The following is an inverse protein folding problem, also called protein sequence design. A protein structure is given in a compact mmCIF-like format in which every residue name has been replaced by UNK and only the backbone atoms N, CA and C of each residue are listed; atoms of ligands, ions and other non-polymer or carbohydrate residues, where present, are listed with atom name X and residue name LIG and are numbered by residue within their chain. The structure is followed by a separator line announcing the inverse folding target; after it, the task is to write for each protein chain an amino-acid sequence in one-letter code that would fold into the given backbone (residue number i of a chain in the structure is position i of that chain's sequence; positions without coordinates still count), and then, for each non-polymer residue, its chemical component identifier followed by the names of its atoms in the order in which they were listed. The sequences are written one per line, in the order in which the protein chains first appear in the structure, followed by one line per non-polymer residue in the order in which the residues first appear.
data_IF_214710931634
#
_entry.id   IF_214710931634
#
_cell.length_a   1.000
_cell.length_b   1.000
_cell.length_c   1.000
_cell.angle_alpha   90.00
_cell.angle_beta   90.00
_cell.angle_gamma   90.00
#
_symmetry.space_group_name_H-M   'P 1'
#
loop_
_entity.id
_entity.type
_entity.pdbx_description
1 polymer ?
#
# COMPACT_ATOMS: atom_id res chain seq x y z
N UNK A 1 31.98 -24.09 35.79
CA UNK A 1 30.83 -23.97 34.95
C UNK A 1 30.55 -22.52 35.01
N UNK A 2 29.98 -21.71 35.49
CA UNK A 2 29.61 -20.09 35.97
C UNK A 2 30.98 -19.35 34.74
N UNK A 3 32.26 -19.51 35.11
CA UNK A 3 32.92 -18.88 34.47
C UNK A 3 33.28 -18.87 33.23
N UNK A 4 33.06 -20.46 32.67
CA UNK A 4 33.06 -21.30 31.67
C UNK A 4 31.86 -20.21 30.64
N UNK A 5 30.74 -20.09 30.90
CA UNK A 5 29.83 -19.49 30.25
C UNK A 5 29.70 -18.03 30.42
N UNK A 6 30.27 -17.08 31.27
CA UNK A 6 30.33 -15.90 30.85
C UNK A 6 32.14 -15.97 30.29
N UNK A 7 32.43 -16.68 30.11
CA UNK A 7 33.87 -16.85 28.88
C UNK A 7 33.23 -16.61 27.82
N UNK A 8 32.19 -17.61 27.48
CA UNK A 8 31.69 -17.86 26.22
C UNK A 8 30.13 -17.03 25.69
N UNK A 9 30.28 -16.57 26.64
CA UNK A 9 29.29 -15.45 27.04
C UNK A 9 29.64 -13.76 26.51
N UNK A 10 30.76 -13.94 26.40
CA UNK A 10 31.81 -12.78 26.37
C UNK A 10 32.34 -12.92 25.22
N UNK A 11 32.82 -13.84 24.40
CA UNK A 11 33.38 -14.37 23.07
C UNK A 11 32.01 -14.74 22.14
N UNK A 12 30.65 -14.77 22.81
CA UNK A 12 29.65 -14.98 22.01
C UNK A 12 28.74 -14.47 22.79
N UNK A 13 28.74 -13.25 22.86
CA UNK A 13 27.36 -12.54 23.48
C UNK A 13 26.00 -13.54 22.93
N UNK A 14 25.32 -13.31 23.88
CA UNK A 14 23.97 -14.13 23.28
C UNK A 14 22.97 -13.22 22.73
N UNK A 15 22.67 -13.19 21.36
CA UNK A 15 21.84 -12.76 20.26
C UNK A 15 20.95 -12.23 20.86
N UNK A 16 21.16 -10.31 21.33
CA UNK A 16 20.11 -9.89 20.98
C UNK A 16 18.87 -10.06 20.11
N UNK A 17 18.06 -9.80 19.87
CA UNK A 17 16.99 -9.85 19.25
C UNK A 17 16.57 -8.69 18.80
N UNK A 18 16.46 -8.57 17.33
CA UNK A 18 15.53 -7.27 17.13
C UNK A 18 14.36 -6.81 17.63
N UNK A 19 14.30 -5.66 18.16
CA UNK A 19 13.23 -5.38 18.92
C UNK A 19 12.16 -4.87 18.37
N UNK A 20 10.71 -5.33 18.53
CA UNK A 20 9.65 -4.83 17.62
C UNK A 20 9.53 -3.62 17.84
N UNK A 21 8.97 -3.40 16.50
CA UNK A 21 8.72 -1.81 16.04
C UNK A 21 8.53 -2.05 14.49
N UNK A 22 8.72 -0.24 13.91
CA UNK A 22 8.58 -0.03 12.85
C UNK A 22 10.15 0.68 12.75
N UNK A 23 10.70 0.45 11.47
CA UNK A 23 11.70 1.36 11.09
C UNK A 23 11.39 1.73 9.84
N UNK A 24 11.85 3.31 9.43
CA UNK A 24 11.83 3.35 8.03
C UNK A 24 12.77 4.01 7.50
N UNK A 25 13.31 3.63 6.14
CA UNK A 25 14.52 4.26 5.10
C UNK A 25 13.69 5.66 4.21
N UNK A 26 14.46 6.44 4.44
CA UNK A 26 13.81 7.42 3.29
C UNK A 26 15.37 7.70 2.39
N UNK A 27 15.39 7.65 1.16
CA UNK A 27 16.56 8.13 0.68
C UNK A 27 16.66 9.56 0.59
N UNK A 28 18.36 9.73 0.73
CA UNK A 28 18.81 11.07 0.65
C UNK A 28 19.65 11.61 -0.99
N UNK A 29 19.24 12.73 -1.29
CA UNK A 29 19.96 13.13 -2.86
C UNK A 29 20.78 12.17 -3.30
N UNK A 30 21.62 11.72 -2.81
CA UNK A 30 23.36 11.12 -2.95
C UNK A 30 23.40 9.61 -2.68
N UNK A 31 21.99 8.80 -1.80
CA UNK A 31 22.02 7.33 -1.52
C UNK A 31 21.87 6.42 -2.47
N UNK A 32 22.59 5.27 -2.77
CA UNK A 32 22.92 4.35 -3.77
C UNK A 32 21.44 3.79 -3.51
N UNK A 33 20.69 3.67 -2.76
CA UNK A 33 19.56 3.22 -2.75
C UNK A 33 18.26 4.11 -2.45
N UNK A 34 17.90 4.62 -4.11
CA UNK A 34 16.99 5.61 -4.17
C UNK A 34 15.57 5.28 -3.87
N UNK A 35 14.98 4.68 -2.83
CA UNK A 35 13.41 4.13 -2.93
C UNK A 35 13.70 4.20 -1.18
N UNK A 36 12.47 4.80 -1.08
CA UNK A 36 11.40 4.05 0.58
C UNK A 36 11.33 3.03 1.30
N UNK A 37 11.45 2.50 2.26
CA UNK A 37 11.37 1.08 2.70
C UNK A 37 10.58 0.97 3.92
N UNK A 38 10.03 0.69 4.74
CA UNK A 38 9.41 0.47 5.97
C UNK A 38 9.79 -1.26 6.57
N UNK A 39 10.45 -1.50 7.47
CA UNK A 39 10.94 -2.66 7.74
C UNK A 39 9.93 -2.60 9.27
N UNK A 40 9.18 -3.51 9.22
CA UNK A 40 8.34 -3.94 10.80
C UNK A 40 8.87 -5.27 10.96
N UNK A 41 9.47 -4.89 12.57
CA UNK A 41 9.91 -6.50 13.27
C UNK A 41 8.64 -6.70 14.54
N UNK A 42 7.92 -7.41 13.70
CA UNK A 42 6.65 -8.10 14.56
C UNK A 42 6.72 -8.56 15.81
N UNK A 43 7.93 -9.88 15.49
CA UNK A 43 8.58 -10.13 16.59
C UNK A 43 10.20 -10.33 16.15
N UNK A 44 11.05 -10.72 17.40
CA UNK A 44 12.00 -11.24 17.18
C UNK A 44 12.48 -12.27 15.80
N UNK A 45 11.65 -12.80 15.50
CA UNK A 45 11.73 -14.22 15.05
C UNK A 45 10.80 -13.82 13.10
N UNK A 46 10.10 -12.75 12.99
CA UNK A 46 9.41 -12.57 12.58
C UNK A 46 8.98 -11.10 12.28
N UNK A 47 9.70 -10.60 10.57
CA UNK A 47 10.08 -8.94 10.51
C UNK A 47 9.27 -9.15 8.34
N UNK A 48 8.82 -8.38 8.19
CA UNK A 48 8.23 -7.78 6.90
C UNK A 48 8.77 -6.75 6.72
N UNK A 49 9.41 -6.56 5.13
CA UNK A 49 9.68 -5.06 4.42
C UNK A 49 8.37 -5.12 3.67
N UNK A 50 8.20 -3.83 3.64
CA UNK A 50 6.64 -3.25 3.03
C UNK A 50 7.57 -2.01 1.92
N UNK A 51 7.36 -2.27 0.63
CA UNK A 51 7.52 -1.53 -0.51
C UNK A 51 6.57 -1.10 -0.67
N UNK A 52 7.27 0.29 -1.48
CA UNK A 52 5.95 1.01 -2.13
C UNK A 52 4.38 0.85 -1.70
N UNK A 53 4.05 0.82 -0.51
CA UNK A 53 2.39 0.29 -0.23
C UNK A 53 2.01 -0.65 -0.99
N UNK A 54 2.07 -1.39 -1.69
CA UNK A 54 1.47 -2.94 -2.64
C UNK A 54 2.78 -3.88 -2.20
N UNK A 55 3.75 -4.13 -1.78
CA UNK A 55 4.79 -5.49 -2.02
C UNK A 55 5.09 -5.29 -0.22
N UNK A 56 4.29 -6.20 0.20
CA UNK A 56 5.13 -7.00 1.55
C UNK A 56 5.68 -8.34 1.79
N UNK A 57 6.86 -8.10 1.73
CA UNK A 57 7.85 -9.22 1.89
C UNK A 57 8.02 -9.94 3.62
N UNK A 58 8.02 -11.05 3.80
CA UNK A 58 8.18 -11.86 4.78
C UNK A 58 9.72 -12.26 4.68
N UNK A 59 10.37 -11.48 6.09
CA UNK A 59 12.29 -11.49 5.81
C UNK A 59 12.58 -12.69 6.64
N UNK A 60 13.39 -13.60 6.14
CA UNK A 60 14.04 -14.44 7.51
C UNK A 60 14.54 -13.39 8.29
N UNK A 61 15.39 -13.80 9.31
CA UNK A 61 16.33 -13.36 10.57
C UNK A 61 17.39 -12.66 9.61
N UNK A 62 18.23 -13.05 8.84
CA UNK A 62 19.50 -12.43 8.47
C UNK A 62 18.85 -11.12 7.56
N UNK A 63 17.91 -11.45 6.97
CA UNK A 63 17.61 -10.16 6.00
C UNK A 63 16.86 -8.91 6.89
N UNK A 64 16.30 -9.13 8.02
CA UNK A 64 15.30 -8.60 8.59
C UNK A 64 16.79 -7.57 9.64
N UNK A 65 17.91 -8.25 9.79
CA UNK A 65 19.61 -7.72 10.01
C UNK A 65 19.62 -6.44 9.37
N UNK A 66 20.29 -7.49 7.96
CA UNK A 66 21.14 -6.61 7.06
C UNK A 66 19.73 -5.06 6.61
N UNK A 67 18.47 -5.37 6.71
CA UNK A 67 17.82 -4.52 6.51
C UNK A 67 17.61 -3.07 7.36
N UNK A 68 17.53 -3.85 8.74
CA UNK A 68 17.74 -2.76 9.70
C UNK A 68 18.93 -2.12 10.07
N UNK A 69 20.08 -2.69 9.71
CA UNK A 69 21.26 -2.06 10.00
C UNK A 69 21.88 -0.85 8.99
N UNK A 70 20.96 -1.39 7.62
CA UNK A 70 20.94 -0.49 6.52
C UNK A 70 20.30 0.83 6.68
N UNK A 71 18.53 0.73 7.27
CA UNK A 71 17.68 1.82 7.57
C UNK A 71 18.61 2.14 9.55
N UNK A 72 19.41 1.64 9.68
CA UNK A 72 20.29 2.50 11.10
C UNK A 72 21.59 3.25 10.57
N UNK A 73 21.99 3.26 9.17
CA UNK A 73 22.91 3.74 8.60
C UNK A 73 24.46 3.13 9.07
N UNK A 74 24.49 1.94 9.49
CA UNK A 74 25.02 1.27 9.47
C UNK A 74 25.84 0.76 7.88
N UNK A 75 27.56 1.19 7.95
CA UNK A 75 27.94 0.91 6.68
C UNK A 75 28.27 -0.93 6.53
N UNK A 76 27.47 -1.64 5.45
CA UNK A 76 27.39 -2.45 4.69
C UNK A 76 29.24 -3.58 5.31
N UNK A 77 30.17 -2.74 5.30
CA UNK A 77 31.30 -3.86 6.35
C UNK A 77 31.21 -4.09 7.40
N UNK A 78 30.68 -3.20 8.05
CA UNK A 78 30.57 -3.20 9.63
C UNK A 78 29.59 -4.48 9.96
N UNK A 79 28.14 -3.98 9.02
CA UNK A 79 27.52 -5.24 9.32
C UNK A 79 27.90 -6.73 8.68
N UNK A 80 28.59 -6.62 7.29
CA UNK A 80 29.07 -7.83 7.36
C UNK A 80 29.54 -8.39 8.68
N UNK A 81 30.72 -7.61 9.29
CA UNK A 81 31.73 -8.22 10.40
C UNK A 81 31.23 -8.14 12.02
N UNK A 82 29.97 -7.74 11.59
CA UNK A 82 28.88 -8.03 13.35
C UNK A 82 28.41 -9.18 13.08
N UNK A 83 27.80 -9.52 11.94
CA UNK A 83 26.61 -10.46 11.36
C UNK A 83 27.60 -12.09 11.04
N UNK A 84 29.29 -12.06 11.00
CA UNK A 84 29.78 -12.91 10.64
C UNK A 84 30.21 -13.40 11.52
N UNK A 85 30.85 -12.47 12.77
CA UNK A 85 30.70 -12.78 14.59
C UNK A 85 29.63 -13.68 14.60
N UNK A 86 28.34 -12.56 14.79
CA UNK A 86 26.96 -13.32 15.19
C UNK A 86 26.48 -14.74 15.11
N UNK A 87 26.93 -15.05 13.69
CA UNK A 87 26.28 -16.55 12.99
C UNK A 87 27.60 -17.85 13.18
N UNK A 88 28.38 -17.31 13.30
CA UNK A 88 29.78 -17.69 13.09
C UNK A 88 29.83 -18.00 11.81
N UNK A 89 29.94 -17.72 10.54
CA UNK A 89 29.48 -17.28 9.36
C UNK A 89 30.93 -16.65 9.01
N UNK A 90 31.58 -17.05 7.31
CA UNK A 90 32.17 -16.58 6.87
C UNK A 90 31.79 -15.24 6.49
N UNK A 91 32.83 -14.11 6.95
CA UNK A 91 32.51 -12.74 5.93
C UNK A 91 31.91 -12.89 4.48
N UNK A 92 32.89 -13.91 3.65
CA UNK A 92 32.72 -13.93 2.22
C UNK A 92 31.29 -14.43 2.05
N UNK A 93 30.58 -15.04 2.70
CA UNK A 93 29.18 -15.54 2.62
C UNK A 93 28.11 -14.11 3.14
N UNK A 94 28.19 -14.31 4.06
CA UNK A 94 27.64 -13.02 4.74
C UNK A 94 27.38 -11.84 3.86
N UNK A 95 28.50 -11.22 3.09
CA UNK A 95 29.03 -10.43 1.92
C UNK A 95 27.94 -10.32 0.60
N UNK A 96 28.08 -11.92 0.39
CA UNK A 96 27.25 -12.21 -1.18
C UNK A 96 25.90 -12.35 -0.41
N UNK A 97 25.36 -13.01 0.61
CA UNK A 97 23.67 -12.64 1.26
C UNK A 97 23.40 -11.68 1.22
N UNK A 98 24.23 -10.36 1.69
CA UNK A 98 24.16 -9.06 1.83
C UNK A 98 23.57 -8.60 0.50
N UNK A 99 24.71 -8.44 -0.71
CA UNK A 99 24.76 -8.75 -2.14
C UNK A 99 23.67 -8.96 -2.89
N UNK A 100 22.96 -9.96 -2.77
CA UNK A 100 21.78 -10.49 -3.63
C UNK A 100 20.87 -10.27 -2.93
N UNK A 101 20.54 -9.70 -1.77
CA UNK A 101 19.31 -9.25 -1.30
C UNK A 101 19.09 -8.23 -1.39
N UNK A 102 20.35 -6.78 -1.65
CA UNK A 102 19.92 -5.62 -2.14
C UNK A 102 19.64 -5.54 -3.50
N UNK A 103 20.43 -6.46 -4.56
CA UNK A 103 20.43 -6.62 -5.89
C UNK A 103 18.80 -7.05 -6.30
N UNK A 104 18.17 -8.03 -5.35
CA UNK A 104 16.43 -8.24 -5.82
C UNK A 104 15.67 -7.49 -5.45
N UNK A 105 16.25 -6.70 -4.19
CA UNK A 105 15.29 -5.30 -3.84
C UNK A 105 15.56 -4.27 -5.29
N UNK A 106 16.50 -4.06 -5.27
CA UNK A 106 16.51 -3.05 -6.46
C UNK A 106 16.44 -3.47 -7.62
N UNK A 107 16.35 -4.77 -8.13
CA UNK A 107 15.24 -5.31 -9.24
C UNK A 107 14.00 -5.35 -9.05
N UNK A 108 13.38 -5.47 -7.95
CA UNK A 108 11.71 -5.03 -7.19
C UNK A 108 11.24 -3.82 -7.55
N UNK A 109 11.94 -3.31 -7.05
CA UNK A 109 11.99 -1.39 -6.88
C UNK A 109 11.83 -0.88 -8.16
N UNK A 110 13.07 -1.76 -9.20
CA UNK A 110 12.93 -0.38 -10.57
C UNK A 110 12.21 -1.20 -11.82
N UNK A 111 11.63 -2.75 -10.92
CA UNK A 111 10.74 -3.29 -12.26
C UNK A 111 9.06 -3.42 -12.43
N UNK A 112 8.01 -2.54 -12.83
CA UNK A 112 7.19 -2.61 -13.24
C UNK A 112 6.17 -4.04 -13.08
N UNK A 113 5.78 -4.44 -11.95
CA UNK A 113 4.90 -5.03 -11.83
C UNK A 113 5.79 -6.60 -12.43
N UNK A 114 6.95 -6.52 -11.30
CA UNK A 114 7.66 -7.91 -10.92
C UNK A 114 6.79 -8.80 -9.81
N UNK A 115 6.53 -10.06 -10.05
CA UNK A 115 6.06 -10.99 -9.22
C UNK A 115 7.62 -11.35 -8.65
N UNK A 116 7.88 -10.78 -6.89
CA UNK A 116 8.76 -11.18 -6.08
C UNK A 116 9.09 -13.11 -6.06
N UNK A 117 7.41 -14.00 -5.68
CA UNK A 117 8.04 -15.12 -6.24
C UNK A 117 8.70 -15.56 -7.06
N UNK A 118 7.76 -15.41 -8.40
CA UNK A 118 8.18 -16.24 -9.60
C UNK A 118 9.80 -15.72 -10.64
N UNK A 119 10.45 -14.33 -10.14
CA UNK A 119 11.20 -14.33 -10.68
C UNK A 119 12.28 -13.83 -9.35
N UNK A 120 12.56 -13.64 -8.04
CA UNK A 120 13.42 -13.25 -7.09
C UNK A 120 13.25 -14.44 -5.94
N UNK A 121 13.34 -15.81 -6.61
CA UNK A 121 12.90 -17.07 -5.71
C UNK A 121 12.82 -16.18 -4.18
N UNK A 122 11.82 -15.56 -3.87
CA UNK A 122 11.67 -15.50 -2.28
C UNK A 122 9.80 -16.19 -2.20
N UNK A 123 10.30 -16.67 -1.01
CA UNK A 123 9.28 -17.95 -0.72
C UNK A 123 7.70 -17.03 0.04
N UNK A 124 6.92 -17.99 -0.54
CA UNK A 124 5.67 -17.43 -0.90
C UNK A 124 4.90 -17.99 0.58
N UNK A 125 4.72 -16.86 1.71
CA UNK A 125 3.80 -17.09 2.70
C UNK A 125 2.58 -16.76 2.04
N UNK A 126 1.75 -17.40 2.80
CA UNK A 126 0.25 -17.25 2.54
C UNK A 126 -0.25 -15.81 3.02
N UNK A 127 -0.69 -14.95 2.43
CA UNK A 127 -0.59 -13.22 2.79
C UNK A 127 -1.60 -13.31 3.75
N UNK A 128 -1.05 -12.63 4.90
CA UNK A 128 -1.87 -12.64 6.29
C UNK A 128 -2.41 -13.74 7.10
N UNK A 129 -1.26 -15.20 6.97
CA UNK A 129 -1.53 -16.20 7.74
C UNK A 129 -0.64 -15.65 9.01
N UNK A 130 0.02 -14.56 9.64
CA UNK A 130 0.71 -15.14 10.63
C UNK A 130 -0.04 -13.71 11.51
N UNK A 131 0.24 -13.74 12.52
CA UNK A 131 -0.42 -13.14 13.89
C UNK A 131 0.07 -11.57 13.43
N UNK A 132 -0.69 -10.86 13.22
CA UNK A 132 -0.04 -9.19 13.01
C UNK A 132 -0.56 -8.13 13.81
N UNK A 133 0.92 -7.74 14.59
CA UNK A 133 0.45 -7.16 15.58
C UNK A 133 0.09 -5.55 15.40
N UNK A 134 -0.50 -4.92 14.08
CA UNK A 134 -1.27 -3.50 13.59
C UNK A 134 -1.27 -4.35 11.97
N UNK A 135 -2.33 -3.25 11.64
CA UNK A 135 -3.38 -3.22 10.60
C UNK A 135 -2.07 -2.84 9.32
N UNK A 136 -2.06 -3.61 7.95
CA UNK A 136 -0.85 -2.62 6.98
C UNK A 136 -1.20 -1.85 6.76
N UNK A 137 -2.65 -1.72 6.37
CA UNK A 137 -3.20 -0.23 5.88
C UNK A 137 -3.88 -0.03 6.72
N UNK A 138 -4.58 0.99 7.15
CA UNK A 138 -6.18 2.33 7.37
C UNK A 138 -6.98 2.85 6.11
N UNK A 139 -8.00 2.61 5.74
CA UNK A 139 -8.78 3.36 5.11
C UNK A 139 -9.74 4.03 5.57
N UNK A 140 -9.40 5.94 5.85
CA UNK A 140 -9.58 6.40 6.27
C UNK A 140 -11.16 7.53 5.69
N UNK A 141 -12.10 6.92 5.93
CA UNK A 141 -13.59 7.65 5.28
C UNK A 141 -13.61 8.96 6.08
N UNK A 142 -13.38 10.25 4.99
CA UNK A 142 -12.80 11.32 5.96
C UNK A 142 -14.30 12.23 5.68
N UNK A 143 -15.38 12.15 4.99
CA UNK A 143 -16.60 12.46 4.62
C UNK A 143 -17.43 11.31 4.07
N UNK A 144 -18.77 11.39 4.44
CA UNK A 144 -19.48 10.88 3.16
C UNK A 144 -20.11 11.58 2.13
N UNK A 145 -20.12 12.66 2.00
CA UNK A 145 -20.08 13.79 0.91
C UNK A 145 -19.89 13.46 -0.40
N UNK A 146 -20.57 13.13 -1.57
CA UNK A 146 -20.28 13.53 -2.42
C UNK A 146 -20.04 14.79 -3.50
N UNK A 147 -19.44 14.41 -5.08
CA UNK A 147 -19.47 15.52 -6.11
C UNK A 147 -21.01 15.96 -6.48
N UNK A 148 -21.30 16.65 -6.68
CA UNK A 148 -22.97 17.48 -7.21
C UNK A 148 -23.05 16.68 -8.53
N UNK A 149 -23.99 15.80 -8.70
CA UNK A 149 -24.29 14.93 -9.75
C UNK A 149 -24.15 13.81 -9.05
N UNK A 150 -23.52 13.45 -8.29
CA UNK A 150 -23.64 11.93 -8.04
C UNK A 150 -25.11 11.27 -7.09
N UNK A 151 -25.88 10.30 -8.01
CA UNK A 151 -27.24 10.10 -7.01
C UNK A 151 -27.19 9.36 -6.01
N UNK A 152 -26.21 9.39 -5.12
CA UNK A 152 -25.74 8.59 -3.84
C UNK A 152 -26.05 9.27 -2.82
N UNK A 153 -27.40 9.90 -2.47
CA UNK A 153 -28.33 10.17 -0.97
C UNK A 153 -28.31 8.95 -0.44
N UNK A 154 -26.85 8.66 0.26
CA UNK A 154 -26.52 7.31 0.91
C UNK A 154 -27.36 7.34 2.44
N UNK A 155 -28.13 6.08 2.55
CA UNK A 155 -28.46 6.17 3.98
C UNK A 155 -26.81 6.34 5.23
N UNK A 156 -25.93 5.84 4.97
CA UNK A 156 -24.80 6.24 5.49
C UNK A 156 -24.49 7.60 5.88
N UNK A 157 -24.64 8.74 4.76
CA UNK A 157 -24.93 10.01 5.21
C UNK A 157 -26.06 10.29 6.34
N UNK A 158 -27.17 9.47 6.31
CA UNK A 158 -27.92 10.39 7.37
C UNK A 158 -27.41 9.25 8.71
N UNK A 159 -27.08 8.23 8.98
CA UNK A 159 -26.15 7.68 9.81
C UNK A 159 -25.49 8.82 10.69
N UNK A 160 -24.21 9.10 10.25
CA UNK A 160 -23.24 10.25 10.71
C UNK A 160 -24.02 11.62 10.51
N UNK A 161 -24.21 11.87 12.06
CA UNK A 161 -24.46 12.99 12.44
C UNK A 161 -23.48 13.85 12.71
N UNK A 162 -22.12 13.44 13.43
CA UNK A 162 -20.98 14.29 13.68
C UNK A 162 -19.86 13.70 12.57
N UNK A 163 -19.06 14.16 11.65
CA UNK A 163 -17.86 14.12 11.33
C UNK A 163 -16.33 14.12 12.16
N UNK A 164 -15.77 13.84 12.44
CA UNK A 164 -14.24 14.07 12.95
C UNK A 164 -13.96 15.49 12.40
N UNK A 165 -13.38 16.18 13.70
CA UNK A 165 -12.80 17.41 13.34
C UNK A 165 -11.12 17.15 12.69
N UNK A 166 -10.48 18.13 11.98
CA UNK A 166 -9.19 18.61 11.29
C UNK A 166 -8.28 17.53 12.32
N UNK A 167 -7.95 18.06 13.98
CA UNK A 167 -6.93 17.82 14.98
C UNK A 167 -7.67 16.45 15.52
N UNK A 168 -8.92 15.73 15.24
CA UNK A 168 -9.28 14.21 15.56
C UNK A 168 -8.76 13.64 14.44
N UNK A 169 -8.73 13.74 12.96
CA UNK A 169 -7.94 13.13 11.89
C UNK A 169 -6.61 12.97 11.99
N UNK A 170 -6.51 14.68 12.19
CA UNK A 170 -4.46 14.58 12.29
C UNK A 170 -3.86 13.63 13.47
N UNK A 171 -5.10 13.74 14.75
CA UNK A 171 -4.73 12.41 15.78
C UNK A 171 -4.52 10.73 15.37
N UNK A 172 -5.59 10.77 14.53
CA UNK A 172 -5.98 9.11 14.09
C UNK A 172 -4.75 8.92 13.18
N UNK A 173 -3.83 9.85 12.61
CA UNK A 173 -2.94 10.01 12.06
C UNK A 173 -1.47 9.50 12.35
N UNK A 174 -1.76 10.36 13.24
CA UNK A 174 -0.34 10.15 14.62
C UNK A 174 -0.47 8.86 15.07
N UNK A 175 -1.40 8.59 15.52
CA UNK A 175 -1.51 7.26 16.46
C UNK A 175 -1.62 5.78 15.70
N UNK A 176 -1.80 5.92 14.10
CA UNK A 176 -1.99 4.58 13.22
C UNK A 176 -0.56 4.83 12.94
N UNK A 177 0.48 5.54 13.27
CA UNK A 177 2.17 5.26 13.12
C UNK A 177 2.87 4.90 14.09
N UNK A 178 2.02 5.53 15.39
CA UNK A 178 2.60 4.63 16.66
C UNK A 178 2.33 3.68 16.95
N UNK A 179 1.29 3.14 16.37
CA UNK A 179 0.78 1.67 16.04
C UNK A 179 1.34 0.98 15.29
N UNK A 180 2.02 1.50 14.11
CA UNK A 180 3.03 0.94 13.16
C UNK A 180 2.21 0.43 11.86
N UNK A 181 1.12 1.56 11.67
CA UNK A 181 0.84 1.37 10.28
C UNK A 181 1.20 1.95 9.36
N UNK A 182 1.80 1.41 8.23
CA UNK A 182 2.84 2.06 7.47
C UNK A 182 1.91 2.85 5.87
N UNK A 183 0.93 2.48 5.63
CA UNK A 183 -0.14 2.76 4.93
C UNK A 183 -1.38 3.61 5.14
N UNK A 184 -1.84 4.13 4.55
CA UNK A 184 -3.34 5.08 4.42
C UNK A 184 -3.87 5.60 3.48
N UNK A 185 -5.02 5.31 3.36
CA UNK A 185 -5.94 5.53 2.05
C UNK A 185 -7.32 6.65 2.40
N UNK A 186 -7.27 7.51 1.98
CA UNK A 186 -8.33 8.21 2.51
C UNK A 186 -9.28 8.23 1.47
N UNK A 187 -10.65 8.01 1.95
CA UNK A 187 -11.35 7.68 1.03
C UNK A 187 -12.79 7.94 1.62
N UNK A 188 -14.05 7.54 1.39
CA UNK A 188 -15.20 8.00 2.34
C UNK A 188 -15.78 7.79 0.68
N UNK A 189 -16.90 9.06 0.94
CA UNK A 189 -17.38 9.95 -0.13
C UNK A 189 -16.04 10.80 -0.92
N UNK A 190 -16.50 12.02 -1.31
CA UNK A 190 -14.91 12.24 -1.67
C UNK A 190 -15.03 12.83 -1.34
N UNK A 191 -13.11 12.39 -0.99
CA UNK A 191 -12.01 12.96 0.29
C UNK A 191 -11.67 14.23 0.06
N UNK A 192 -11.78 14.71 -1.57
CA UNK A 192 -11.08 15.85 -1.77
C UNK A 192 -11.74 17.23 -1.50
N UNK A 193 -12.90 16.68 -1.00
CA UNK A 193 -13.78 17.82 -0.36
C UNK A 193 -13.78 18.28 0.97
N UNK A 194 -12.62 17.35 1.78
CA UNK A 194 -12.13 17.82 2.90
C UNK A 194 -10.75 19.15 2.43
N UNK A 195 -11.20 20.02 3.45
CA UNK A 195 -10.39 20.80 3.00
C UNK A 195 -8.93 21.01 3.89
N UNK A 196 -8.78 20.14 4.89
CA UNK A 196 -8.06 19.78 5.05
C UNK A 196 -6.90 18.51 5.28
N UNK A 197 -7.39 17.78 4.17
CA UNK A 197 -6.58 16.50 3.10
C UNK A 197 -5.19 16.88 2.85
N UNK A 198 -5.12 18.11 2.07
CA UNK A 198 -3.52 18.30 2.16
C UNK A 198 -2.99 18.16 3.61
N UNK A 199 -3.13 18.87 4.80
CA UNK A 199 -2.68 19.17 6.42
C UNK A 199 -2.37 17.30 6.43
N UNK A 200 -3.63 16.20 5.98
CA UNK A 200 -3.28 15.04 6.35
C UNK A 200 -2.23 14.07 5.69
N UNK A 201 -2.65 14.41 4.76
CA UNK A 201 -0.95 14.06 3.68
C UNK A 201 0.27 14.30 4.19
N UNK A 202 0.50 15.54 4.18
CA UNK A 202 1.58 16.25 4.85
C UNK A 202 1.95 15.79 6.00
N UNK A 203 1.12 15.54 7.31
CA UNK A 203 1.32 14.89 8.62
C UNK A 203 2.09 13.62 8.11
N UNK A 204 1.07 12.55 7.62
CA UNK A 204 1.90 11.54 7.34
C UNK A 204 2.99 11.28 6.85
N UNK A 205 3.15 11.93 5.54
CA UNK A 205 4.81 12.39 5.02
C UNK A 205 5.60 12.69 6.16
N UNK A 206 5.52 13.37 7.31
CA UNK A 206 6.33 13.39 8.21
C UNK A 206 6.63 12.40 8.88
N UNK A 207 5.80 11.25 9.06
CA UNK A 207 6.33 9.78 9.46
C UNK A 207 6.59 8.81 8.73
N UNK A 208 6.52 9.40 7.41
CA UNK A 208 6.55 8.60 6.15
C UNK A 208 5.74 7.55 5.59
N UNK A 209 4.46 7.49 6.15
CA UNK A 209 3.73 6.93 5.88
C UNK A 209 3.52 6.75 4.20
N UNK A 210 3.06 5.81 3.74
CA UNK A 210 2.92 5.79 2.50
C UNK A 210 1.10 6.16 2.74
N UNK A 211 0.61 7.29 1.19
CA UNK A 211 -0.71 7.76 1.18
C UNK A 211 -1.33 7.63 -0.28
N UNK A 212 -2.72 7.16 -0.31
CA UNK A 212 -3.24 7.26 -1.35
C UNK A 212 -4.39 7.89 -1.12
N UNK A 213 -5.29 8.58 -2.39
CA UNK A 213 -6.58 8.82 -2.10
C UNK A 213 -7.65 7.34 -3.05
N UNK A 214 -8.92 7.68 -2.69
CA UNK A 214 -9.65 7.44 -3.34
C UNK A 214 -10.93 8.29 -3.87
N UNK A 215 -11.10 9.04 -5.01
CA UNK A 215 -11.65 9.90 -5.53
C UNK A 215 -12.19 9.76 -6.86
N UNK A 216 -13.64 10.60 -7.39
CA UNK A 216 -14.08 10.83 -8.10
C UNK A 216 -13.28 11.53 -9.31
N UNK A 217 -12.24 12.71 -8.63
CA UNK A 217 -11.13 12.94 -10.05
C UNK A 217 -11.57 14.51 -10.40
N UNK A 218 -12.80 14.62 -9.87
CA UNK A 218 -13.29 16.08 -10.30
C UNK A 218 -12.56 17.13 -9.72
N UNK A 219 -12.26 16.76 -8.78
CA UNK A 219 -11.10 18.47 -8.31
C UNK A 219 -9.76 18.33 -8.75
N UNK A 220 -9.13 17.29 -9.05
CA UNK A 220 -8.16 16.92 -9.41
C UNK A 220 -7.98 17.74 -11.18
N UNK A 221 -8.84 18.27 -11.93
CA UNK A 221 -9.03 19.10 -12.89
C UNK A 221 -8.54 20.64 -12.53
N UNK A 222 -8.55 21.00 -11.35
CA UNK A 222 -7.68 21.90 -10.73
C UNK A 222 -6.38 21.48 -10.69
N UNK A 223 -5.17 22.20 -11.61
CA UNK A 223 -4.20 21.70 -11.68
C UNK A 223 -3.68 22.66 -10.42
N UNK A 224 -3.99 23.34 -9.45
CA UNK A 224 -2.85 24.04 -8.55
C UNK A 224 -3.67 22.74 -7.09
N UNK A 225 -5.08 22.96 -6.93
CA UNK A 225 -5.01 21.82 -6.05
C UNK A 225 -4.72 20.17 -6.23
N UNK A 226 -4.47 19.76 -8.03
CA UNK A 226 -3.65 18.54 -7.54
C UNK A 226 -1.98 19.01 -7.64
N UNK A 227 -1.22 19.89 -8.34
CA UNK A 227 -0.09 19.79 -7.66
C UNK A 227 -0.10 20.10 -5.60
N UNK A 228 -1.16 20.77 -5.17
CA UNK A 228 -0.92 20.96 -3.70
C UNK A 228 -0.83 19.30 -3.37
N UNK A 229 -1.49 18.51 -3.38
CA UNK A 229 -1.63 17.15 -3.36
C UNK A 229 -0.50 16.33 -3.58
N UNK A 230 -0.01 16.27 -4.70
CA UNK A 230 1.63 15.93 -5.27
C UNK A 230 2.26 16.27 -4.60
N UNK A 231 2.53 17.94 -4.28
CA UNK A 231 3.88 17.86 -3.28
C UNK A 231 3.42 17.94 -1.74
N UNK A 232 2.48 17.18 -1.19
CA UNK A 232 2.22 16.84 0.22
C UNK A 232 2.62 15.55 0.51
N UNK A 233 3.16 15.29 0.11
CA UNK A 233 3.21 13.29 -0.10
C UNK A 233 2.09 12.13 -0.54
N UNK A 234 1.66 12.64 -1.53
CA UNK A 234 0.62 11.92 -2.05
C UNK A 234 1.49 10.98 -3.14
N UNK A 235 1.28 9.52 -2.61
CA UNK A 235 1.81 8.85 -3.19
C UNK A 235 1.69 7.75 -4.32
N UNK A 236 -0.32 7.35 -4.34
CA UNK A 236 -1.14 7.05 -5.07
C UNK A 236 -2.23 7.47 -5.42
N UNK A 237 -3.16 7.82 -6.29
CA UNK A 237 -4.44 8.07 -7.18
C UNK A 237 -5.25 6.69 -7.57
N UNK A 238 -6.23 5.96 -6.43
CA UNK A 238 -7.67 5.45 -7.29
C UNK A 238 -8.57 6.56 -7.71
N UNK A 239 -8.41 6.48 -9.33
CA UNK A 239 -9.96 7.06 -10.04
C UNK A 239 -11.16 6.62 -9.93
N UNK A 240 -12.06 6.78 -9.33
CA UNK A 240 -13.16 5.58 -9.63
C UNK A 240 -13.67 6.30 -11.03
N UNK A 241 -13.79 5.99 -12.03
CA UNK A 241 -13.99 6.93 -13.53
C UNK A 241 -15.81 6.26 -14.03
N UNK A 242 -15.87 7.31 -14.20
CA UNK A 242 -17.39 7.79 -14.40
C UNK A 242 -17.44 7.89 -15.72
N UNK A 243 -18.09 7.41 -16.96
CA UNK A 243 -17.41 7.16 -18.06
C UNK A 243 -18.38 8.28 -18.83
N UNK A 244 -19.66 8.82 -18.27
CA UNK A 244 -20.43 9.66 -18.39
C UNK A 244 -20.06 11.20 -18.22
N UNK A 245 -18.92 11.23 -17.04
CA UNK A 245 -18.80 12.80 -16.53
C UNK A 245 -17.21 13.00 -17.27
N UNK A 246 -17.51 14.00 -18.16
CA UNK A 246 -15.71 14.61 -18.88
C UNK A 246 -15.01 15.10 -17.77
N UNK A 247 -14.94 15.55 -16.88
CA UNK A 247 -14.74 16.02 -15.70
C UNK A 247 -13.09 15.23 -15.12
N UNK A 248 -14.14 13.55 -14.95
CA UNK A 248 -13.02 12.40 -14.94
C UNK A 248 -12.28 12.37 -16.12
N UNK A 249 -12.63 12.07 -17.03
CA UNK A 249 -11.48 11.80 -18.08
C UNK A 249 -10.89 13.05 -18.43
N UNK A 250 -11.07 14.53 -18.16
CA UNK A 250 -9.73 15.66 -17.78
C UNK A 250 -9.04 15.08 -16.86
N UNK A 251 -9.29 14.65 -15.34
CA UNK A 251 -8.71 14.30 -14.30
C UNK A 251 -7.82 13.58 -14.48
N UNK A 252 -8.11 12.53 -15.55
CA UNK A 252 -7.21 11.05 -16.31
C UNK A 252 -6.18 11.73 -16.50
N UNK A 253 -6.39 12.05 -17.79
CA UNK A 253 -5.66 13.26 -18.72
C UNK A 253 -4.69 13.92 -18.18
N UNK A 254 -5.06 14.62 -16.75
CA UNK A 254 -4.28 15.54 -15.88
C UNK A 254 -3.08 14.61 -15.44
N UNK A 255 -3.96 13.72 -14.83
CA UNK A 255 -2.57 12.65 -13.95
C UNK A 255 -1.59 11.83 -14.92
N UNK A 256 -2.14 11.47 -15.72
CA UNK A 256 -1.13 10.56 -16.25
C UNK A 256 0.43 10.86 -16.76
N UNK A 257 0.23 12.21 -17.03
CA UNK A 257 1.73 12.95 -17.09
C UNK A 257 2.63 13.19 -15.72
N UNK A 258 1.93 13.48 -14.54
CA UNK A 258 2.64 13.31 -13.40
C UNK A 258 3.66 12.13 -13.14
N UNK A 259 4.16 12.53 -12.09
CA UNK A 259 5.18 11.14 -11.66
C UNK A 259 3.99 10.62 -10.30
N UNK A 260 3.45 10.27 -10.39
CA UNK A 260 2.15 9.36 -9.47
C UNK A 260 1.80 8.90 -10.13
N UNK A 261 1.76 7.10 -9.35
CA UNK A 261 1.13 5.73 -9.61
C UNK A 261 -0.67 6.14 -9.76
N UNK A 262 -1.16 6.19 -10.52
CA UNK A 262 -2.50 6.45 -11.20
C UNK A 262 -3.08 4.69 -11.27
N UNK A 263 -4.40 4.51 -10.34
CA UNK A 263 -5.12 3.13 -10.75
C UNK A 263 -6.36 3.93 -11.38
N UNK A 264 -7.29 3.63 -12.44
CA UNK A 264 -8.51 3.52 -12.59
C UNK A 264 -9.51 2.67 -12.59
N UNK A 265 -10.27 2.70 -11.45
CA UNK A 265 -11.17 2.12 -10.82
C UNK A 265 -12.40 1.99 -11.94
N UNK A 266 -13.08 0.94 -12.71
CA UNK A 266 -14.19 0.71 -13.16
C UNK A 266 -15.23 -0.21 -12.52
N UNK A 267 -16.32 -0.05 -12.38
CA UNK A 267 -17.83 -0.52 -12.03
C UNK A 267 -18.58 -1.17 -12.71
N UNK A 268 -18.60 -2.53 -12.65
CA UNK A 268 -19.41 -2.75 -14.09
C UNK A 268 -21.04 -3.16 -13.31
N UNK A 269 -21.71 -2.24 -14.25
CA UNK A 269 -22.87 -1.93 -14.31
C UNK A 269 -24.04 -2.00 -14.90
N UNK A 270 -23.74 -2.45 -16.03
CA UNK A 270 -24.22 -3.35 -17.10
C UNK A 270 -23.42 -4.48 -17.26
N UNK A 271 -24.49 -5.52 -18.51
CA UNK A 271 -23.97 -6.78 -19.12
C UNK A 271 -23.33 -6.43 -20.94
N UNK A 272 -23.28 -5.25 -21.07
CA UNK A 272 -22.78 -5.31 -22.70
C UNK A 272 -21.48 -4.72 -22.29
N UNK A 273 -20.51 -6.23 -22.98
CA UNK A 273 -19.15 -6.65 -23.06
C UNK A 273 -18.35 -5.47 -24.02
N UNK A 274 -18.83 -5.67 -25.38
CA UNK A 274 -18.85 -4.68 -25.83
C UNK A 274 -18.32 -3.29 -25.55
N UNK A 275 -19.25 -2.34 -25.06
CA UNK A 275 -19.16 -1.29 -24.22
C UNK A 275 -17.85 -1.23 -23.04
N UNK A 276 -17.67 -2.38 -22.39
CA UNK A 276 -16.23 -2.47 -21.57
C UNK A 276 -15.08 -2.65 -22.63
N UNK A 277 -14.81 -3.22 -23.20
CA UNK A 277 -13.97 -3.16 -24.40
C UNK A 277 -13.42 -2.04 -24.64
N UNK A 278 -14.90 -0.77 -25.62
CA UNK A 278 -14.70 0.01 -26.30
C UNK A 278 -13.83 0.93 -25.20
N UNK A 279 -14.54 1.34 -23.81
CA UNK A 279 -13.99 2.26 -22.45
C UNK A 279 -12.50 1.59 -22.48
N UNK A 280 -12.02 0.52 -22.46
CA UNK A 280 -10.70 -0.03 -21.68
C UNK A 280 -9.79 0.19 -23.15
N UNK A 281 -10.58 -0.27 -24.51
CA UNK A 281 -9.86 0.35 -25.70
C UNK A 281 -9.50 2.22 -25.49
N UNK A 282 -10.42 2.77 -25.10
CA UNK A 282 -9.87 4.29 -24.39
C UNK A 282 -9.33 4.40 -23.86
N UNK A 283 -8.93 3.65 -22.47
CA UNK A 283 -8.65 4.12 -21.44
C UNK A 283 -6.72 3.99 -21.76
N UNK A 284 -6.89 3.10 -22.58
CA UNK A 284 -5.40 2.20 -23.05
C UNK A 284 -4.77 3.34 -23.97
N UNK A 285 -5.40 3.97 -24.84
CA UNK A 285 -5.15 5.64 -26.02
C UNK A 285 -4.79 6.42 -25.24
N UNK A 286 -5.80 6.27 -24.29
CA UNK A 286 -4.65 7.53 -22.97
C UNK A 286 -3.79 7.09 -22.05
N UNK A 287 -2.97 6.05 -22.65
CA UNK A 287 -1.59 5.41 -21.44
C UNK A 287 -2.08 5.31 -20.01
N UNK A 288 -3.34 4.99 -20.03
CA UNK A 288 -3.43 4.06 -18.63
C UNK A 288 -2.86 2.80 -19.18
N UNK A 289 -2.10 2.29 -17.88
CA UNK A 289 -1.62 1.05 -17.81
C UNK A 289 -1.92 0.17 -16.61
N UNK A 290 -3.01 1.03 -15.33
CA UNK A 290 -2.95 0.18 -14.35
C UNK A 290 -4.80 0.16 -14.20
N UNK A 291 -5.57 -1.05 -13.98
CA UNK A 291 -7.33 -0.84 -13.43
C UNK A 291 -7.03 -1.47 -12.40
N UNK A 292 -8.52 -1.56 -11.67
CA UNK A 292 -9.14 -1.87 -10.61
C UNK A 292 -10.69 -2.07 -11.26
N UNK A 293 -11.05 -3.49 -11.17
CA UNK A 293 -12.80 -3.76 -11.78
C UNK A 293 -13.51 -4.13 -10.59
N UNK A 294 -14.67 -4.20 -9.94
CA UNK A 294 -15.69 -4.25 -9.27
C UNK A 294 -16.98 -4.67 -9.95
N UNK A 295 -18.09 -5.63 -9.60
CA UNK A 295 -19.13 -5.65 -9.96
C UNK A 295 -20.07 -4.78 -9.27
N UNK A 296 -20.95 -3.76 -9.49
CA UNK A 296 -21.88 -3.62 -8.71
C UNK A 296 -23.69 -4.82 -7.83
N UNK A 297 -23.25 -5.54 -8.80
CA UNK A 297 -24.27 -6.55 -8.39
C UNK A 297 -23.62 -7.96 -8.76
N UNK A 298 -24.27 -8.82 -7.74
CA UNK A 298 -24.07 -10.25 -8.11
C UNK A 298 -24.02 -11.02 -9.69
N UNK A 299 -24.85 -10.62 -9.82
CA UNK A 299 -25.61 -11.11 -11.44
C UNK A 299 -24.71 -10.38 -12.34
N UNK A 300 -23.42 -9.38 -12.22
CA UNK A 300 -22.82 -9.04 -13.13
C UNK A 300 -21.33 -9.70 -12.92
N UNK A 301 -20.94 -10.65 -12.27
CA UNK A 301 -19.80 -11.57 -11.87
C UNK A 301 -19.28 -11.99 -13.18
N UNK A 302 -20.28 -12.75 -13.59
CA UNK A 302 -19.62 -13.20 -15.71
C UNK A 302 -19.55 -11.82 -16.49
N UNK A 303 -19.73 -10.94 -16.47
CA UNK A 303 -19.14 -9.70 -17.26
C UNK A 303 -18.07 -9.21 -16.11
N UNK A 304 -18.17 -9.49 -15.17
CA UNK A 304 -16.91 -8.47 -14.59
C UNK A 304 -15.45 -9.77 -14.66
N UNK A 305 -15.90 -11.39 -15.15
CA UNK A 305 -14.74 -12.00 -15.36
C UNK A 305 -14.39 -12.39 -16.95
N UNK A 306 -15.31 -11.61 -17.76
CA UNK A 306 -15.06 -11.22 -19.20
C UNK A 306 -14.24 -10.17 -19.53
N UNK A 307 -14.54 -8.79 -18.75
CA UNK A 307 -13.99 -7.55 -18.99
C UNK A 307 -12.62 -8.04 -18.26
N UNK A 308 -12.45 -8.41 -17.00
CA UNK A 308 -11.11 -8.92 -16.66
C UNK A 308 -10.43 -9.58 -18.28
N UNK A 309 -10.56 -10.42 -18.49
CA UNK A 309 -9.75 -11.50 -19.55
C UNK A 309 -9.39 -10.08 -20.66
N UNK A 310 -10.57 -9.32 -20.96
CA UNK A 310 -10.09 -8.36 -22.21
C UNK A 310 -9.23 -7.36 -21.73
N UNK A 311 -9.30 -6.96 -20.41
CA UNK A 311 -8.21 -6.21 -19.53
C UNK A 311 -7.03 -6.32 -19.48
N UNK A 312 -6.69 -8.15 -19.23
CA UNK A 312 -5.32 -8.70 -19.48
C UNK A 312 -4.67 -8.73 -21.10
N UNK A 313 -5.88 -8.95 -21.97
CA UNK A 313 -5.34 -9.19 -23.28
C UNK A 313 -5.34 -7.55 -24.08
N UNK A 314 -5.53 -6.26 -23.33
CA UNK A 314 -5.47 -5.33 -24.06
C UNK A 314 -3.96 -4.79 -22.79
N UNK A 315 -3.86 -5.67 -22.41
CA UNK A 315 -1.75 -5.07 -21.50
C UNK A 315 -2.33 -4.74 -20.19
N UNK A 316 -3.45 -4.11 -19.65
CA UNK A 316 -3.43 -3.65 -18.24
C UNK A 316 -2.77 -4.32 -16.79
N UNK A 317 -2.61 -4.09 -16.37
CA UNK A 317 -1.94 -4.83 -14.94
C UNK A 317 -3.44 -4.12 -14.07
N UNK A 318 -3.66 -5.47 -13.28
CA UNK A 318 -4.75 -5.03 -12.48
C UNK A 318 -4.86 -5.18 -11.40
N UNK A 319 -5.11 -4.39 -10.37
CA UNK A 319 -5.05 -4.18 -8.67
C UNK A 319 -6.55 -4.43 -7.95
N UNK A 320 -6.06 -5.57 -7.35
CA UNK A 320 -7.29 -5.70 -6.61
C UNK A 320 -6.91 -5.54 -5.20
N UNK A 321 -6.04 -5.00 -4.54
CA UNK A 321 -5.92 -4.74 -3.25
C UNK A 321 -6.37 -3.26 -2.95
N UNK A 322 -7.80 -3.02 -3.53
CA UNK A 322 -7.70 -1.21 -3.18
C UNK A 322 -9.22 -1.18 -2.58
N UNK A 323 -9.44 -0.56 -1.69
CA UNK A 323 -10.39 0.04 -0.36
C UNK A 323 -11.80 0.69 -2.02
N UNK A 324 -12.33 -0.20 -2.64
CA UNK A 324 -13.09 0.33 -4.02
C UNK A 324 -14.52 0.29 -2.87
N UNK A 325 -15.16 1.71 -3.22
CA UNK A 325 -16.72 2.29 -2.99
C UNK A 325 -17.45 1.61 -2.68
N UNK A 326 -18.45 1.09 -2.25
CA UNK A 326 -19.94 0.65 -2.38
C UNK A 326 -20.46 0.03 -3.31
N UNK A 327 -19.94 -1.18 -3.91
CA UNK A 327 -20.49 -1.73 -4.51
C UNK A 327 -20.93 -3.24 -2.82
N UNK A 328 -21.83 -3.77 -2.73
CA UNK A 328 -21.99 -4.69 -2.17
C UNK A 328 -21.45 -6.41 -2.48
N UNK A 329 -20.67 -6.16 -3.19
CA UNK A 329 -20.02 -7.03 -3.89
C UNK A 329 -18.49 -6.82 -4.20
N UNK A 330 -17.96 -6.59 -3.36
CA UNK A 330 -16.07 -6.19 -3.31
C UNK A 330 -16.02 -7.73 -3.85
N UNK A 331 -14.96 -7.84 -4.77
CA UNK A 331 -14.74 -9.12 -5.13
C UNK A 331 -13.53 -9.73 -3.93
N UNK A 332 -12.51 -9.09 -3.06
CA UNK A 332 -12.38 -9.11 -1.92
C UNK A 332 -13.31 -9.70 -0.87
N UNK A 333 -14.77 -9.34 -0.78
CA UNK A 333 -15.64 -9.93 -0.24
C UNK A 333 -16.23 -10.65 -0.80
N UNK A 334 -16.08 -11.03 -1.70
CA UNK A 334 -16.43 -12.50 -2.48
C UNK A 334 -15.23 -13.69 -2.52
N UNK A 335 -13.93 -13.14 -2.53
CA UNK A 335 -13.11 -14.22 -2.07
C UNK A 335 -13.12 -14.66 -0.45
N UNK A 336 -13.51 -13.71 0.25
CA UNK A 336 -13.63 -13.72 2.25
C UNK A 336 -15.20 -14.64 2.61
N UNK A 337 -15.79 -14.59 1.31
CA UNK A 337 -17.32 -15.63 1.64
C UNK A 337 -17.32 -16.37 1.14
N UNK A 338 -16.29 -17.07 -0.04
CA UNK A 338 -16.09 -17.85 -0.45
C UNK A 338 -14.97 -19.04 0.59
N UNK A 339 -14.32 -18.01 1.18
CA UNK A 339 -13.38 -19.39 2.28
C UNK A 339 -13.75 -18.92 3.87
N UNK A 340 -14.03 -19.91 4.65
CA UNK A 340 -14.10 -19.88 5.86
C UNK A 340 -12.59 -19.52 6.25
N UNK A 341 -12.21 -18.39 6.52
CA UNK A 341 -10.95 -17.88 6.62
C UNK A 341 -11.10 -17.43 8.35
N UNK A 342 -10.87 -18.59 9.19
CA UNK A 342 -10.53 -18.41 10.75
C UNK A 342 -9.89 -17.25 10.73
N UNK A 343 -10.50 -16.32 11.47
CA UNK A 343 -10.05 -15.05 12.45
C UNK A 343 -8.80 -14.68 12.12
N UNK A 344 -8.05 -14.45 11.12
CA UNK A 344 -6.88 -13.57 11.32
C UNK A 344 -7.02 -11.99 11.41
N UNK A 345 -6.55 -11.44 12.28
CA UNK A 345 -6.55 -10.29 12.79
C UNK A 345 -6.67 -9.38 11.55
N UNK A 346 -7.40 -8.44 11.26
CA UNK A 346 -7.99 -7.75 9.93
C UNK A 346 -6.56 -6.96 9.53
N UNK A 347 -6.41 -7.55 8.08
CA UNK A 347 -4.70 -6.93 7.48
C UNK A 347 -5.04 -5.54 7.24
N UNK A 348 -6.23 -5.19 6.94
CA UNK A 348 -6.53 -3.55 6.62
C UNK A 348 -7.83 -3.37 7.85
N UNK A 349 -7.39 -1.90 8.69
CA UNK A 349 -9.39 -1.56 8.67
C UNK A 349 -9.29 0.00 8.45
N UNK A 350 -10.66 -0.61 8.29
CA UNK A 350 -11.91 0.79 8.20
C UNK A 350 -12.08 1.92 9.50
N UNK A 351 -12.17 3.11 9.05
CA UNK A 351 -12.26 4.14 10.26
C UNK A 351 -13.41 4.97 9.44
N UNK A 352 -14.45 4.56 9.87
CA UNK A 352 -15.93 6.13 9.39
C UNK A 352 -15.73 7.52 9.82
N UNK A 353 -16.32 8.47 9.01
CA UNK A 353 -16.21 9.64 9.27
C UNK A 353 -16.23 10.28 11.02
N UNK A 354 -16.92 9.95 12.04
CA UNK A 354 -17.54 9.94 13.14
C UNK A 354 -16.14 9.28 13.85
N UNK A 355 -15.05 8.21 14.04
CA UNK A 355 -14.61 7.32 14.24
C UNK A 355 -14.47 6.51 14.29
N UNK A 356 -16.26 5.45 14.16
CA UNK A 356 -16.08 4.17 14.57
C UNK A 356 -15.22 3.73 13.76
#
# INVERSE_FOLDING_TARGET
MKFLNDLLEKLYPPVKPLQPGLYSYRPEKDDDFPFSMHLRIETPEHAILILHAKTVLHLNQTAAEFLYDFIQHMSRDRTIKALSKRYAVAKATIASDYDDLFERLQVLMTTPDLDPVSFLDFERQVPYSGEIAAPYRLDLALTYRFSEGSEVESELQKRITQELSEEEWLRVVEKSWEIGVPHLIFTGGEPTLQPYLPKLLAAAETHGQVTGILTDGVKLTDRDYMNLLLNQGLDHIVLVLDPDQDACWEAVANLLPEDIHVTVHLTINQTDTDYYQNLLENLQNQQVSNISLSARTKDMQQTLDEVNEIALDLGFSITYDIPVPYSHYNPVELELEAEEVKEVGNAWLYIEPDGD
#
